data_IF_420318597995
#
_entry.id   IF_420318597995
#
_cell.length_a   1.000
_cell.length_b   1.000
_cell.length_c   1.000
_cell.angle_alpha   90.00
_cell.angle_beta   90.00
_cell.angle_gamma   90.00
#
_symmetry.space_group_name_H-M   'P 1'
#
loop_
_entity.id
_entity.type
_entity.pdbx_description
1 polymer ?
#
# COMPACT_ATOMS: atom_id res chain seq x y z
N UNK A 1 0.53 -22.19 2.19
CA UNK A 1 2.16 -21.64 2.77
C UNK A 1 1.82 -19.92 2.65
N UNK A 2 1.74 -19.87 1.30
CA UNK A 2 1.48 -17.88 0.87
C UNK A 2 -0.06 -17.78 2.02
N UNK A 3 -1.12 -18.40 1.64
CA UNK A 3 -2.45 -17.71 2.62
C UNK A 3 -1.81 -17.46 4.18
N UNK A 4 -0.34 -18.32 4.83
CA UNK A 4 -0.51 -17.66 6.24
C UNK A 4 0.18 -16.24 5.97
N UNK A 5 1.18 -16.65 5.14
CA UNK A 5 2.25 -15.16 4.88
C UNK A 5 1.38 -14.15 4.86
N UNK A 6 0.28 -13.89 3.91
CA UNK A 6 -0.77 -12.80 4.09
C UNK A 6 -1.84 -12.67 5.33
N UNK A 7 -2.11 -13.72 5.97
CA UNK A 7 -2.63 -13.57 7.38
C UNK A 7 -1.96 -12.84 8.18
N UNK A 8 -0.24 -13.57 8.59
CA UNK A 8 0.17 -12.50 9.05
C UNK A 8 0.88 -11.30 8.79
N UNK A 9 0.47 -11.05 7.53
CA UNK A 9 0.98 -9.40 7.36
C UNK A 9 -0.56 -8.72 7.32
N UNK A 10 -1.59 -9.34 7.67
CA UNK A 10 -2.57 -8.05 8.20
C UNK A 10 -2.40 -8.37 9.49
N UNK A 11 -2.06 -9.17 10.24
CA UNK A 11 -2.21 -8.95 11.60
C UNK A 11 -1.08 -7.71 12.05
N UNK A 12 0.11 -8.20 11.13
CA UNK A 12 1.41 -6.81 11.07
C UNK A 12 0.71 -5.63 10.95
N UNK A 13 0.00 -5.54 9.40
CA UNK A 13 0.00 -3.90 9.08
C UNK A 13 -1.43 -3.45 10.02
N UNK A 14 -2.83 -4.49 10.78
CA UNK A 14 -2.89 -3.71 11.88
C UNK A 14 -2.68 -3.31 13.13
N UNK A 15 -1.52 -4.33 13.31
CA UNK A 15 -1.02 -4.03 14.79
C UNK A 15 0.03 -2.71 14.35
N UNK A 16 0.52 -2.28 13.26
CA UNK A 16 1.62 -0.64 13.06
C UNK A 16 0.48 -0.30 12.83
N UNK A 17 -0.54 -0.03 12.41
CA UNK A 17 -1.37 1.19 11.95
C UNK A 17 -2.48 1.74 12.96
N UNK A 18 -2.45 0.33 14.37
CA UNK A 18 -3.52 0.78 15.50
C UNK A 18 -3.92 2.27 16.17
N UNK A 19 -2.43 3.07 15.79
CA UNK A 19 -3.07 4.54 16.24
C UNK A 19 -1.98 5.25 14.92
N UNK A 20 -2.83 5.31 13.90
CA UNK A 20 -2.59 5.83 12.55
C UNK A 20 -3.80 6.80 12.67
N UNK A 21 -3.67 7.85 12.21
CA UNK A 21 -4.40 8.96 12.14
C UNK A 21 -4.57 9.20 10.42
N UNK A 22 -5.68 10.07 10.45
CA UNK A 22 -5.95 11.02 8.76
C UNK A 22 -6.44 9.93 7.75
N UNK A 23 -6.83 8.82 7.76
CA UNK A 23 -7.62 8.40 6.76
C UNK A 23 -6.72 7.27 5.89
N UNK A 24 -5.36 6.98 6.04
CA UNK A 24 -4.46 6.21 6.04
C UNK A 24 -4.31 4.81 7.11
N UNK A 25 -5.29 4.74 7.67
CA UNK A 25 -5.44 3.35 8.64
C UNK A 25 -5.81 1.64 8.12
N UNK A 26 -6.24 0.98 9.00
CA UNK A 26 -6.29 -0.09 8.32
C UNK A 26 -7.47 -0.55 7.47
N UNK A 27 -9.28 0.72 7.47
CA UNK A 27 -9.80 0.48 6.43
C UNK A 27 -9.58 0.93 5.35
N UNK A 28 -8.08 1.85 5.16
CA UNK A 28 -7.95 2.23 3.87
C UNK A 28 -7.51 1.11 2.93
N UNK A 29 -5.99 0.50 3.70
CA UNK A 29 -5.33 -0.88 3.48
C UNK A 29 -6.46 -1.82 3.14
N UNK A 30 -7.88 -2.35 4.00
CA UNK A 30 -8.16 -3.59 3.89
C UNK A 30 -8.53 -2.80 2.09
N UNK A 31 -9.65 -1.97 1.99
CA UNK A 31 -9.97 -1.79 1.00
C UNK A 31 -9.39 -2.02 -0.41
N UNK A 32 -8.02 -1.29 -0.83
CA UNK A 32 -7.40 -1.46 -1.36
C UNK A 32 -6.49 -3.18 -1.49
N UNK A 33 -6.43 -3.67 -0.60
CA UNK A 33 -5.76 -5.10 -0.94
C UNK A 33 -7.69 -6.02 -1.71
N UNK A 34 -8.53 -5.57 -1.02
CA UNK A 34 -9.98 -6.29 -1.47
C UNK A 34 -10.24 -5.67 -3.28
N UNK A 35 -9.79 -4.60 -3.32
CA UNK A 35 -9.91 -4.23 -5.00
C UNK A 35 -9.22 -4.91 -5.51
N UNK A 36 -7.77 -4.90 -5.14
CA UNK A 36 -6.61 -5.60 -5.85
C UNK A 36 -7.14 -6.95 -6.01
N UNK A 37 -7.87 -7.55 -5.08
CA UNK A 37 -8.23 -9.14 -5.40
C UNK A 37 -9.56 -9.17 -6.52
N UNK A 38 -9.95 -8.26 -6.64
CA UNK A 38 -10.99 -8.11 -7.08
C UNK A 38 -10.96 -8.08 -8.93
N UNK A 39 -9.77 -7.04 -8.70
CA UNK A 39 -8.57 -6.91 -10.38
C UNK A 39 -8.08 -8.00 -10.54
N UNK A 40 -7.28 -8.46 -10.13
CA UNK A 40 -6.79 -9.95 -10.37
C UNK A 40 -7.90 -10.70 -10.75
N UNK A 41 -9.29 -11.06 -10.56
CA UNK A 41 -10.00 -11.91 -11.06
C UNK A 41 -10.20 -12.22 -12.43
N UNK A 42 -9.88 -10.94 -13.19
CA UNK A 42 -9.47 -10.41 -14.54
C UNK A 42 -8.33 -10.53 -15.68
N UNK A 43 -7.47 -9.94 -14.41
CA UNK A 43 -6.11 -9.93 -14.99
C UNK A 43 -4.82 -10.47 -14.78
N UNK A 44 -4.09 -11.53 -15.45
CA UNK A 44 -3.02 -12.41 -15.16
C UNK A 44 -1.78 -11.41 -14.49
N UNK A 45 -1.59 -11.43 -13.12
CA UNK A 45 -0.51 -11.23 -12.83
C UNK A 45 -0.27 -11.82 -11.49
N UNK A 46 1.31 -11.66 -10.93
CA UNK A 46 1.19 -12.40 -9.42
C UNK A 46 0.94 -11.95 -8.75
N UNK A 47 -0.44 -12.59 -8.21
CA UNK A 47 -1.00 -12.84 -6.67
C UNK A 47 -1.09 -12.34 -5.51
N UNK A 48 -0.06 -13.13 -5.47
CA UNK A 48 0.77 -13.19 -4.04
C UNK A 48 1.29 -11.67 -4.16
N UNK A 49 2.69 -11.15 -4.86
CA UNK A 49 3.59 -10.17 -4.95
C UNK A 49 2.13 -8.88 -4.72
N UNK A 50 0.95 -8.92 -5.65
CA UNK A 50 -0.40 -7.87 -5.61
C UNK A 50 -0.75 -7.94 -4.35
N UNK A 51 -1.25 -8.94 -3.55
CA UNK A 51 -1.87 -8.80 -2.06
C UNK A 51 -0.56 -8.34 -1.06
N UNK A 52 0.66 -8.88 -1.30
CA UNK A 52 1.57 -8.39 -0.24
C UNK A 52 1.74 -6.77 -0.53
N UNK A 53 2.37 -6.25 -1.83
CA UNK A 53 2.13 -4.58 -2.00
C UNK A 53 0.97 -3.79 -1.77
N UNK A 54 0.01 -4.53 -1.73
CA UNK A 54 -1.36 -3.38 -1.15
C UNK A 54 -1.47 -4.15 0.24
N UNK A 55 -0.88 -4.52 0.95
CA UNK A 55 -1.04 -4.57 2.61
C UNK A 55 0.06 -3.74 2.80
N UNK A 56 0.97 -3.62 1.91
CA UNK A 56 2.47 -2.78 2.85
C UNK A 56 2.77 -1.41 2.29
N UNK A 57 1.83 -1.09 1.11
CA UNK A 57 2.13 -0.05 0.14
C UNK A 57 2.15 1.42 1.07
N UNK A 58 1.65 1.26 2.70
CA UNK A 58 0.87 2.54 3.06
C UNK A 58 1.80 2.12 4.76
N UNK A 59 2.55 1.14 4.82
CA UNK A 59 2.83 0.64 6.25
C UNK A 59 3.71 2.05 6.90
N UNK A 60 4.29 2.83 6.16
CA UNK A 60 5.41 3.58 6.53
C UNK A 60 4.91 4.89 6.05
N UNK A 61 3.53 5.84 7.02
CA UNK A 61 2.94 7.06 6.18
C UNK A 61 4.19 8.18 6.48
N UNK A 62 4.85 8.65 5.01
CA UNK A 62 5.61 9.33 4.89
C UNK A 62 5.75 10.91 5.58
N UNK A 63 4.54 10.79 6.35
CA UNK A 63 3.69 12.29 6.74
C UNK A 63 4.67 12.07 8.51
N UNK A 64 4.83 11.20 9.06
CA UNK A 64 5.39 10.65 10.67
C UNK A 64 7.13 10.48 10.39
N UNK A 65 8.01 10.26 9.14
CA UNK A 65 8.78 9.74 9.17
C UNK A 65 10.00 11.28 8.67
N UNK A 66 9.56 12.29 8.75
CA UNK A 66 9.54 13.59 7.79
C UNK A 66 9.96 13.47 6.72
N UNK A 67 9.45 12.45 6.16
CA UNK A 67 9.27 12.45 4.69
C UNK A 67 9.76 11.85 4.04
N UNK A 68 10.74 10.36 4.46
CA UNK A 68 11.97 9.54 4.07
C UNK A 68 11.20 8.53 3.76
N UNK A 69 11.01 8.39 2.15
CA UNK A 69 9.88 7.30 1.51
C UNK A 69 11.25 6.31 0.92
N UNK A 70 12.02 5.96 1.92
CA UNK A 70 12.78 4.87 1.98
C UNK A 70 12.33 4.02 2.69
N UNK A 71 12.01 4.66 3.89
CA UNK A 71 11.09 3.31 5.43
C UNK A 71 9.80 2.96 4.99
N UNK A 72 9.34 2.96 3.96
CA UNK A 72 8.20 1.72 3.91
C UNK A 72 9.08 1.05 3.37
N UNK A 73 9.60 0.90 2.28
CA UNK A 73 10.20 -0.47 1.23
C UNK A 73 11.07 -1.41 2.59
N UNK A 74 11.94 -0.54 3.55
CA UNK A 74 12.55 -1.19 4.58
C UNK A 74 11.54 -2.04 5.67
N UNK A 75 10.70 -1.54 5.92
CA UNK A 75 10.12 -1.84 6.92
C UNK A 75 9.56 -3.22 6.06
N UNK A 76 9.24 -3.16 5.13
CA UNK A 76 8.25 -4.24 4.27
C UNK A 76 9.36 -5.51 4.05
N UNK A 77 10.41 -4.92 3.42
CA UNK A 77 11.95 -5.88 3.65
C UNK A 77 12.01 -6.83 4.64
N UNK A 78 11.90 -6.13 5.88
CA UNK A 78 12.23 -6.56 7.02
C UNK A 78 11.15 -7.37 7.46
N UNK A 79 10.20 -7.46 7.52
CA UNK A 79 9.09 -7.90 7.82
C UNK A 79 9.28 -9.35 7.00
N UNK A 80 9.13 -9.21 5.76
CA UNK A 80 9.05 -10.37 4.50
C UNK A 80 10.07 -11.35 4.65
N UNK A 81 11.36 -10.86 5.18
CA UNK A 81 12.65 -11.34 5.69
C UNK A 81 12.23 -12.32 6.88
N UNK A 82 11.60 -11.93 7.77
CA UNK A 82 10.81 -12.62 9.14
C UNK A 82 9.84 -14.18 8.52
N UNK A 83 8.92 -13.90 7.57
CA UNK A 83 8.27 -14.67 6.75
C UNK A 83 8.68 -15.59 5.98
N UNK A 84 10.19 -15.87 5.55
CA UNK A 84 10.58 -16.41 4.73
C UNK A 84 10.23 -16.38 2.96
N UNK A 85 9.53 -15.17 2.97
CA UNK A 85 9.44 -14.80 1.41
C UNK A 85 11.57 -15.06 0.74
N UNK A 86 10.98 -15.41 -0.66
CA UNK A 86 11.74 -15.45 -1.30
C UNK A 86 12.46 -14.12 -2.19
N UNK A 87 13.59 -13.15 -2.21
CA UNK A 87 14.25 -12.19 -2.55
C UNK A 87 13.47 -11.54 -3.57
N UNK A 88 13.48 -12.45 -4.43
CA UNK A 88 12.63 -11.61 -6.02
C UNK A 88 11.32 -11.47 -5.45
N UNK A 89 10.57 -11.96 -4.62
CA UNK A 89 9.51 -11.18 -4.34
C UNK A 89 9.20 -9.87 -3.55
N UNK A 90 10.23 -10.63 -2.46
CA UNK A 90 10.91 -9.21 -1.63
C UNK A 90 10.82 -7.83 -2.16
N UNK A 91 12.06 -7.96 -3.70
CA UNK A 91 12.66 -7.06 -4.02
C UNK A 91 11.41 -5.98 -4.92
N UNK A 92 10.77 -7.09 -5.44
CA UNK A 92 9.58 -6.76 -6.37
C UNK A 92 8.45 -6.27 -5.20
N UNK A 93 7.49 -6.57 -4.29
CA UNK A 93 7.21 -5.84 -3.40
C UNK A 93 8.08 -4.39 -2.66
N UNK A 94 8.98 -4.84 -2.93
CA UNK A 94 9.76 -3.20 -2.13
C UNK A 94 10.02 -2.15 -3.28
N UNK A 95 10.00 -2.50 -4.90
CA UNK A 95 9.79 -2.02 -5.72
C UNK A 95 8.34 -1.28 -6.13
N UNK A 96 7.38 -2.04 -5.66
CA UNK A 96 6.51 -1.41 -6.02
C UNK A 96 5.92 -0.64 -4.83
N UNK A 97 6.44 -0.60 -3.59
CA UNK A 97 6.12 0.28 -2.26
C UNK A 97 7.14 1.62 -2.62
N UNK A 98 8.15 1.95 -3.34
CA UNK A 98 9.02 2.66 -3.57
C UNK A 98 8.26 3.65 -4.61
N UNK A 99 8.01 3.55 -5.68
CA UNK A 99 7.53 3.20 -6.77
C UNK A 99 5.99 4.20 -7.20
N UNK A 100 5.62 3.08 -6.09
CA UNK A 100 4.08 3.49 -6.47
C UNK A 100 3.41 4.80 -6.10
N UNK A 101 4.18 5.93 -5.21
CA UNK A 101 3.72 7.15 -4.81
C UNK A 101 3.46 7.86 -6.04
N UNK A 102 2.72 8.94 -5.75
CA UNK A 102 2.77 10.08 -7.07
C UNK A 102 3.65 11.00 -7.14
N UNK A 103 4.59 11.44 -5.86
CA UNK A 103 5.98 11.35 -5.97
C UNK A 103 7.40 10.80 -6.58
N UNK A 104 7.13 9.95 -6.23
CA UNK A 104 8.14 8.99 -7.50
C UNK A 104 7.64 8.66 -8.73
N UNK A 105 6.75 8.91 -9.01
CA UNK A 105 5.75 9.01 -10.75
C UNK A 105 6.59 10.51 -11.55
N UNK A 106 7.04 11.54 -10.90
CA UNK A 106 7.80 12.50 -10.78
C UNK A 106 9.10 12.48 -11.17
N UNK A 107 9.36 11.63 -10.50
CA UNK A 107 11.15 11.07 -11.15
C UNK A 107 11.48 11.03 -12.27
N UNK A 108 13.36 10.52 -12.60
CA UNK A 108 14.05 9.84 -13.28
C UNK A 108 13.37 8.71 -13.75
N UNK A 109 13.64 7.72 -12.64
CA UNK A 109 13.71 6.64 -12.15
C UNK A 109 12.42 6.13 -12.16
N UNK A 110 12.28 4.54 -13.47
CA UNK A 110 11.42 4.10 -13.22
C UNK A 110 11.12 2.99 -13.56
N UNK A 111 10.00 2.46 -11.92
CA UNK A 111 9.57 1.05 -11.96
C UNK A 111 8.54 0.76 -12.74
N UNK A 112 8.19 -0.13 -13.83
CA UNK A 112 7.14 -0.88 -13.51
C UNK A 112 6.69 -2.01 -14.15
N UNK A 113 5.31 -2.54 -13.51
CA UNK A 113 5.13 -3.70 -13.75
C UNK A 113 3.52 -4.11 -13.65
N UNK A 114 2.88 -5.12 -13.72
CA UNK A 114 1.20 -5.57 -14.01
C UNK A 114 1.09 -5.60 -12.48
N UNK A 115 2.13 -6.05 -11.71
CA UNK A 115 1.34 -6.06 -10.31
C UNK A 115 1.38 -5.07 -9.50
N UNK A 116 2.64 -3.95 -10.16
CA UNK A 116 2.27 -2.18 -9.45
C UNK A 116 1.11 -1.51 -10.03
N UNK A 117 0.83 -1.67 -11.49
CA UNK A 117 -0.34 -0.91 -11.91
C UNK A 117 -1.24 -1.48 -11.60
N UNK A 118 -1.72 -3.08 -11.12
CA UNK A 118 -3.16 -3.40 -10.20
C UNK A 118 -3.11 -2.42 -8.89
N UNK A 119 -2.05 -2.82 -8.38
CA UNK A 119 -1.85 -2.15 -7.00
C UNK A 119 -2.39 -0.80 -7.00
N UNK A 120 -1.71 0.24 -8.03
CA UNK A 120 -1.96 1.17 -8.09
C UNK A 120 -3.29 2.01 -8.58
N UNK A 121 -4.17 0.98 -9.37
CA UNK A 121 -5.72 1.50 -9.68
C UNK A 121 -6.28 0.91 -8.76
N UNK A 122 -6.15 0.03 -8.02
CA UNK A 122 -6.61 -0.68 -6.50
C UNK A 122 -6.93 0.40 -5.49
N UNK A 123 -5.84 1.46 -5.16
CA UNK A 123 -5.31 2.34 -4.25
C UNK A 123 -6.13 3.74 -4.63
N UNK A 124 -5.89 3.99 -5.94
CA UNK A 124 -6.72 4.94 -6.63
C UNK A 124 -7.91 5.04 -6.68
N UNK A 125 -8.62 3.83 -7.02
CA UNK A 125 -10.20 3.48 -6.93
C UNK A 125 -10.71 3.94 -5.46
N UNK A 126 -9.77 3.85 -4.32
CA UNK A 126 -10.26 3.76 -3.13
C UNK A 126 -9.99 5.80 -2.74
N UNK A 127 -9.65 6.51 -3.82
CA UNK A 127 -9.68 7.43 -3.96
C UNK A 127 -11.13 8.70 -4.36
N UNK A 128 -11.53 7.92 -4.79
CA UNK A 128 -12.99 8.53 -6.16
C UNK A 128 -14.22 7.95 -5.42
N UNK A 129 -15.11 8.30 -5.87
CA UNK A 129 -16.41 8.14 -5.59
C UNK A 129 -17.11 8.61 -4.68
N UNK A 130 -17.77 8.02 -3.87
CA UNK A 130 -18.70 8.01 -2.52
C UNK A 130 -17.39 8.04 -0.91
N UNK A 131 -16.62 7.45 -1.20
CA UNK A 131 -15.26 7.22 -0.41
C UNK A 131 -14.65 8.08 -0.72
N UNK A 132 -13.80 8.41 -1.62
CA UNK A 132 -13.27 9.88 -2.01
C UNK A 132 -13.88 10.82 -2.04
N UNK A 133 -15.30 11.34 -1.89
CA UNK A 133 -16.01 12.34 -1.25
C UNK A 133 -15.25 12.49 0.13
N UNK A 134 -15.71 11.49 0.62
CA UNK A 134 -15.43 11.73 2.09
C UNK A 134 -14.19 11.62 2.81
N UNK A 135 -13.63 10.81 2.50
CA UNK A 135 -12.02 11.68 2.37
C UNK A 135 -11.50 13.20 1.78
N UNK A 136 -12.11 13.44 1.18
CA UNK A 136 -11.88 15.15 0.80
C UNK A 136 -12.17 15.87 2.07
N UNK A 137 -13.08 15.62 2.72
CA UNK A 137 -13.84 16.46 3.39
C UNK A 137 -13.18 16.18 4.93
N UNK A 138 -12.57 14.89 5.12
CA UNK A 138 -11.94 14.75 6.23
C UNK A 138 -10.36 14.87 6.54
N UNK A 139 -9.69 15.04 5.14
CA UNK A 139 -8.24 15.80 4.89
C UNK A 139 -9.01 17.11 4.94
N UNK A 140 -9.40 18.14 4.16
CA UNK A 140 -9.90 19.10 4.52
C UNK A 140 -10.03 19.89 6.25
N UNK A 141 -11.08 18.85 6.50
CA UNK A 141 -11.11 20.09 8.04
C UNK A 141 -9.94 19.05 8.83
N UNK A 142 -9.21 18.19 8.76
CA UNK A 142 -7.92 17.61 9.44
C UNK A 142 -7.21 19.26 9.06
N UNK A 143 -6.62 19.40 8.05
CA UNK A 143 -6.05 20.80 7.77
C UNK A 143 -6.47 22.09 8.29
N UNK A 144 -7.51 22.24 8.83
CA UNK A 144 -8.27 23.35 8.87
C UNK A 144 -8.75 24.34 7.90
N UNK A 145 -8.79 23.56 6.83
CA UNK A 145 -9.56 24.06 5.74
C UNK A 145 -11.23 24.11 5.67
N UNK A 146 -11.16 24.93 6.51
CA UNK A 146 -12.65 24.83 7.09
C UNK A 146 -13.45 25.78 5.46
N UNK A 147 -14.39 24.90 5.10
CA UNK A 147 -15.60 25.52 4.26
C UNK A 147 -16.17 26.93 4.41
#
# INVERSE_FOLDING_TARGET
MQQNIINNTIQFVQTTLQNAEGGHDWFHIERVWKNTKLILQTEIADGFVCELAALLHDIADSKFHNGDETVGPRLAREFLQTQNVDEATIEHVCNIIQYMSFKASLGPSHFSSKEMAIVQDADRLDAIGAIGIARTFNFGGYKNNLM
#
